data_IF_851416984087
#
_entry.id   IF_851416984087
#
_cell.length_a   1.000
_cell.length_b   1.000
_cell.length_c   1.000
_cell.angle_alpha   90.00
_cell.angle_beta   90.00
_cell.angle_gamma   90.00
#
_symmetry.space_group_name_H-M   'P 1'
#
loop_
_entity.id
_entity.type
_entity.pdbx_description
1 polymer ?
#
# COMPACT_ATOMS: atom_id res chain seq x y z
N UNK A 1 -13.87 -3.47 10.45
CA UNK A 1 -13.58 -3.02 9.19
C UNK A 1 -14.32 -2.43 8.50
N UNK A 2 -14.31 -1.04 8.20
CA UNK A 2 -15.44 -0.47 7.39
C UNK A 2 -15.10 -0.54 5.81
N UNK A 3 -16.32 -1.12 5.44
CA UNK A 3 -16.44 -1.36 3.96
C UNK A 3 -16.61 0.01 3.01
N UNK A 4 -15.67 0.10 2.70
CA UNK A 4 -16.18 1.70 1.62
C UNK A 4 -16.92 1.31 0.55
N UNK A 5 -18.27 1.60 0.33
CA UNK A 5 -19.36 0.94 -0.40
C UNK A 5 -19.40 1.96 -1.48
N UNK A 6 -18.72 3.01 -1.95
CA UNK A 6 -19.06 4.06 -2.98
C UNK A 6 -17.37 4.94 -2.93
N UNK A 7 -17.77 6.10 -3.86
CA UNK A 7 -16.70 7.36 -3.94
C UNK A 7 -17.04 7.65 -3.39
N UNK A 8 -17.98 8.64 -2.37
CA UNK A 8 -17.82 9.82 -1.71
C UNK A 8 -17.45 9.64 -0.17
N UNK A 9 -17.60 7.88 0.15
CA UNK A 9 -17.24 7.06 0.98
C UNK A 9 -15.86 7.33 1.05
N UNK A 10 -15.15 6.46 0.03
CA UNK A 10 -13.81 6.87 -0.37
C UNK A 10 -12.88 7.79 -0.26
N UNK A 11 -13.70 9.09 -0.82
CA UNK A 11 -12.60 10.10 -0.97
C UNK A 11 -13.03 10.95 0.70
N UNK A 12 -13.99 10.38 1.63
CA UNK A 12 -14.00 10.73 2.42
C UNK A 12 -12.70 10.27 4.04
N UNK A 13 -13.02 8.87 3.49
CA UNK A 13 -12.35 8.04 4.33
C UNK A 13 -10.37 8.64 4.17
N UNK A 14 -10.41 8.44 2.30
CA UNK A 14 -8.99 9.33 2.10
C UNK A 14 -8.47 10.51 2.85
N UNK A 15 -9.23 11.46 2.65
CA UNK A 15 -9.08 12.68 3.45
C UNK A 15 -8.44 12.38 4.88
N UNK A 16 -9.35 11.86 5.63
CA UNK A 16 -9.22 11.50 6.66
C UNK A 16 -8.08 10.75 7.26
N UNK A 17 -7.44 9.85 6.46
CA UNK A 17 -6.37 9.41 6.98
C UNK A 17 -4.88 9.80 6.23
N UNK A 18 -4.90 10.45 4.76
CA UNK A 18 -4.26 11.46 4.10
C UNK A 18 -3.16 11.90 4.78
N UNK A 19 -3.27 12.50 6.08
CA UNK A 19 -1.78 12.75 6.85
C UNK A 19 -1.45 11.81 7.54
N UNK A 20 -1.41 10.93 7.44
CA UNK A 20 -0.76 9.04 7.65
C UNK A 20 -0.11 8.76 6.77
N UNK A 21 -0.14 9.52 5.92
CA UNK A 21 0.54 8.73 4.57
C UNK A 21 2.12 9.19 4.47
N UNK A 22 2.76 8.54 3.97
CA UNK A 22 3.88 8.59 3.75
C UNK A 22 4.39 10.18 2.68
N UNK A 23 5.20 11.00 2.95
CA UNK A 23 5.37 11.82 2.48
C UNK A 23 6.94 12.02 1.72
N UNK A 24 7.00 13.00 0.41
CA UNK A 24 7.73 12.79 -0.64
C UNK A 24 9.38 13.14 0.47
N UNK A 25 9.90 12.05 0.27
CA UNK A 25 11.53 11.89 0.86
C UNK A 25 11.60 11.03 2.23
N UNK A 26 10.30 10.43 2.48
CA UNK A 26 9.87 9.50 3.97
C UNK A 26 10.38 8.56 3.29
N UNK A 27 11.31 7.70 4.36
CA UNK A 27 10.89 6.25 4.28
C UNK A 27 9.62 5.33 3.64
N UNK A 28 9.22 4.61 3.24
CA UNK A 28 7.95 4.05 2.90
C UNK A 28 8.45 2.76 4.06
N UNK A 29 6.71 2.63 4.89
CA UNK A 29 6.50 2.02 5.64
C UNK A 29 7.00 0.72 5.64
N UNK A 30 7.31 -0.05 6.14
CA UNK A 30 7.89 -1.67 5.78
C UNK A 30 6.71 -2.66 6.10
N UNK A 31 6.64 -3.79 4.80
CA UNK A 31 5.18 -4.21 4.93
C UNK A 31 5.76 -5.55 4.22
N UNK A 32 5.19 -6.70 4.66
CA UNK A 32 4.93 -8.34 3.82
C UNK A 32 4.06 -8.75 3.62
N UNK A 33 3.93 -8.61 2.04
CA UNK A 33 3.09 -9.60 0.97
C UNK A 33 3.23 -10.41 0.23
N UNK A 34 2.65 -11.41 0.54
CA UNK A 34 2.49 -13.04 -0.36
C UNK A 34 3.06 -12.69 -1.85
N UNK A 35 3.79 -13.32 -2.41
CA UNK A 35 3.62 -13.78 -4.12
C UNK A 35 2.63 -13.39 -5.06
N UNK A 36 2.74 -13.47 -6.01
CA UNK A 36 1.31 -13.96 -7.02
C UNK A 36 0.64 -15.09 -6.72
N UNK A 37 1.74 -16.36 -6.56
CA UNK A 37 1.06 -17.57 -6.11
C UNK A 37 0.55 -17.73 -4.45
N UNK A 38 0.65 -16.78 -4.14
CA UNK A 38 0.61 -17.20 -2.56
C UNK A 38 1.21 -17.37 -1.27
N UNK A 39 2.27 -17.76 -2.03
CA UNK A 39 3.67 -18.72 -1.37
C UNK A 39 4.62 -18.16 -0.27
N UNK A 40 5.38 -17.18 -1.19
CA UNK A 40 6.33 -16.22 -0.74
C UNK A 40 6.29 -15.28 -0.43
N UNK A 41 6.50 -15.40 0.92
CA UNK A 41 6.42 -13.98 1.67
C UNK A 41 7.90 -13.13 1.07
N UNK A 42 6.91 -11.64 0.76
CA UNK A 42 7.87 -10.63 -0.07
C UNK A 42 7.80 -9.14 1.33
N UNK A 43 8.77 -9.04 1.71
CA UNK A 43 9.29 -8.17 2.56
C UNK A 43 9.47 -6.50 1.34
N UNK A 44 9.03 -5.39 1.86
CA UNK A 44 9.57 -4.02 1.25
C UNK A 44 10.71 -3.68 1.04
N UNK A 45 11.57 -4.02 2.82
CA UNK A 45 13.18 -2.96 2.73
C UNK A 45 13.57 -4.16 2.13
N UNK A 46 13.39 -5.04 1.66
CA UNK A 46 14.67 -6.30 0.71
C UNK A 46 15.11 -5.46 -0.19
N UNK A 47 13.90 -4.97 -0.68
CA UNK A 47 14.42 -4.09 -2.06
C UNK A 47 14.52 -2.62 -1.94
N UNK A 48 15.18 -1.80 -0.79
CA UNK A 48 15.86 -0.83 -0.50
C UNK A 48 17.22 -0.77 -0.97
N UNK A 49 17.37 0.23 -2.01
CA UNK A 49 19.02 0.60 -2.05
C UNK A 49 19.32 -0.48 -3.59
N UNK A 50 18.61 -1.44 -3.75
CA UNK A 50 18.95 -2.04 -4.94
C UNK A 50 18.29 -1.90 -6.09
N UNK A 51 17.07 -1.05 -6.34
CA UNK A 51 16.22 -0.64 -6.95
C UNK A 51 14.82 0.11 -7.34
N UNK A 52 14.45 1.29 -7.67
CA UNK A 52 13.05 1.52 -7.45
C UNK A 52 11.96 0.75 -7.39
N UNK A 53 10.81 0.99 -7.05
CA UNK A 53 9.96 0.14 -6.39
C UNK A 53 8.20 0.59 -6.43
N UNK A 54 7.58 0.12 -6.83
CA UNK A 54 5.98 0.57 -7.21
C UNK A 54 5.11 0.10 -6.36
N UNK A 55 4.38 0.40 -5.49
CA UNK A 55 3.40 -0.35 -4.69
C UNK A 55 2.43 0.18 -5.82
N UNK A 56 1.16 -1.05 -6.52
CA UNK A 56 -0.16 -0.46 -7.07
C UNK A 56 -1.13 -1.56 -6.48
N UNK A 57 -2.00 -0.61 -5.77
CA UNK A 57 -3.60 -1.15 -5.18
C UNK A 57 -4.47 -1.46 -6.18
N UNK A 58 -5.21 -2.90 -6.11
CA UNK A 58 -5.78 -2.83 -7.36
C UNK A 58 -6.65 -4.21 -6.70
N UNK A 59 -7.91 -4.18 -7.67
CA UNK A 59 -8.76 -5.78 -7.30
C UNK A 59 -8.43 -6.78 -8.43
N UNK A 60 -8.23 -7.54 -8.37
CA UNK A 60 -7.99 -8.85 -9.52
C UNK A 60 -9.56 -9.44 -8.98
N UNK A 61 -11.04 -8.89 -10.22
CA UNK A 61 -11.86 -9.57 -9.78
C UNK A 61 -12.47 -10.64 -11.19
#
# INVERSE_FOLDING_TARGET
>A
MDTIKNRQEATTWQRKYDSGAPRLGDSAPDFELRDIQGEDPIRLSSFRGDKPVALIFGSFT
#
